data_IF_294266349542
#
_entry.id   IF_294266349542
#
_cell.length_a   1.000
_cell.length_b   1.000
_cell.length_c   1.000
_cell.angle_alpha   90.00
_cell.angle_beta   90.00
_cell.angle_gamma   90.00
#
_symmetry.space_group_name_H-M   'P 1'
#
loop_
_entity.id
_entity.type
_entity.pdbx_description
1 polymer ?
#
# COMPACT_ATOMS: atom_id res chain seq x y z
N UNK A 1 -3.18 8.98 -16.69
CA UNK A 1 -2.61 9.29 -17.92
C UNK A 1 -2.82 10.68 -18.11
N UNK A 2 -2.19 10.84 -19.51
CA UNK A 2 -2.08 12.57 -19.42
C UNK A 2 -2.81 12.19 -21.42
N UNK A 3 -3.55 13.05 -22.07
CA UNK A 3 -3.70 13.22 -23.12
C UNK A 3 -3.45 14.62 -23.85
N UNK A 4 -2.61 14.70 -24.98
CA UNK A 4 -2.23 15.90 -25.61
C UNK A 4 -3.31 16.09 -26.85
N UNK A 5 -4.15 17.29 -26.77
CA UNK A 5 -4.59 17.83 -28.20
C UNK A 5 -3.52 18.43 -29.84
N UNK A 6 -4.18 17.58 -30.81
CA UNK A 6 -3.08 17.76 -31.25
C UNK A 6 -2.59 16.49 -32.40
N UNK A 7 -1.48 17.31 -33.39
CA UNK A 7 -1.03 15.74 -34.39
C UNK A 7 0.12 15.50 -33.72
N UNK A 8 0.78 14.23 -33.61
CA UNK A 8 1.43 13.28 -33.09
C UNK A 8 3.38 13.87 -33.89
N UNK A 9 4.44 14.23 -33.15
CA UNK A 9 5.25 14.81 -33.61
C UNK A 9 6.25 13.52 -33.54
N UNK A 10 7.32 13.89 -34.57
CA UNK A 10 8.74 12.68 -34.53
C UNK A 10 9.40 12.72 -33.82
N UNK A 11 9.27 13.59 -32.56
CA UNK A 11 10.46 14.24 -31.45
C UNK A 11 9.64 13.92 -29.69
N UNK A 12 10.24 13.54 -28.95
CA UNK A 12 9.85 13.59 -27.45
C UNK A 12 9.55 15.22 -27.02
N UNK A 13 8.84 15.42 -26.32
CA UNK A 13 7.82 16.30 -25.94
C UNK A 13 8.18 16.46 -23.83
N UNK A 14 8.77 16.82 -23.60
CA UNK A 14 8.33 16.81 -21.87
C UNK A 14 7.09 17.77 -20.87
N UNK A 15 6.51 17.33 -20.79
CA UNK A 15 5.48 17.86 -19.92
C UNK A 15 5.88 18.35 -18.61
N UNK A 16 5.27 19.70 -18.22
CA UNK A 16 6.06 20.96 -17.28
C UNK A 16 4.72 20.42 -16.30
N UNK A 17 5.22 20.32 -14.67
CA UNK A 17 4.16 20.92 -13.64
C UNK A 17 4.76 22.04 -12.54
N UNK A 18 4.12 22.33 -12.07
CA UNK A 18 4.32 23.63 -10.64
C UNK A 18 3.38 22.77 -9.62
N UNK A 19 4.21 23.32 -8.53
CA UNK A 19 3.22 22.41 -6.99
C UNK A 19 2.44 23.87 -7.04
N UNK A 20 1.07 23.77 -6.16
CA UNK A 20 0.62 24.83 -5.93
C UNK A 20 0.44 24.71 -4.28
N UNK A 21 1.43 25.51 -3.99
CA UNK A 21 1.76 25.87 -2.80
C UNK A 21 0.23 25.84 -1.12
N UNK A 22 -0.53 26.91 -1.76
CA UNK A 22 -1.58 27.14 -0.78
C UNK A 22 -2.39 25.51 -1.11
N UNK A 23 -2.27 24.84 -1.56
CA UNK A 23 -2.96 23.85 -1.72
C UNK A 23 -2.38 22.61 -1.46
N UNK A 24 -1.46 22.67 -0.72
CA UNK A 24 -0.71 21.48 -0.72
C UNK A 24 -0.06 20.96 1.05
N UNK A 25 -0.01 20.22 1.52
CA UNK A 25 0.49 19.60 2.98
C UNK A 25 1.68 18.93 2.53
N UNK A 26 2.01 18.63 1.59
CA UNK A 26 2.95 17.63 1.52
C UNK A 26 4.56 18.42 1.61
N UNK A 27 5.80 18.03 1.80
CA UNK A 27 7.18 18.73 1.30
C UNK A 27 7.49 18.26 0.13
N UNK A 28 7.25 19.12 -0.95
CA UNK A 28 8.08 18.12 -2.17
C UNK A 28 9.67 18.30 -2.54
N UNK A 29 9.85 16.82 -3.08
CA UNK A 29 11.26 16.83 -2.72
C UNK A 29 11.63 16.16 -1.47
N UNK A 30 11.04 15.86 -0.74
CA UNK A 30 11.49 15.11 0.64
C UNK A 30 9.95 13.98 0.50
N UNK A 31 8.94 14.00 0.83
CA UNK A 31 7.37 13.35 0.54
C UNK A 31 7.07 12.99 -0.48
N UNK A 32 7.49 13.72 -1.37
CA UNK A 32 6.42 13.83 -3.01
C UNK A 32 7.64 14.10 -3.63
N UNK A 33 7.56 13.17 -4.95
CA UNK A 33 8.84 13.48 -5.98
C UNK A 33 8.18 12.63 -7.45
N UNK A 34 7.76 13.86 -8.52
CA UNK A 34 7.44 13.75 -9.44
C UNK A 34 8.42 13.45 -10.48
N UNK A 35 8.23 12.34 -11.52
CA UNK A 35 8.98 11.74 -12.62
C UNK A 35 9.07 12.89 -13.50
N UNK A 36 10.09 12.97 -14.67
CA UNK A 36 10.18 13.73 -15.79
C UNK A 36 8.36 12.76 -17.02
N UNK A 37 8.02 13.53 -17.06
CA UNK A 37 6.68 13.05 -17.94
C UNK A 37 6.54 13.29 -19.63
N UNK A 38 7.00 12.51 -20.24
CA UNK A 38 7.01 12.40 -21.71
C UNK A 38 6.37 11.83 -22.45
N UNK A 39 5.66 12.88 -23.48
CA UNK A 39 4.83 12.43 -24.59
C UNK A 39 5.97 11.61 -25.69
N UNK A 40 5.83 10.53 -25.72
CA UNK A 40 6.93 10.03 -26.58
C UNK A 40 6.87 10.48 -28.46
N UNK A 41 7.43 10.57 -29.07
CA UNK A 41 7.31 10.88 -30.57
C UNK A 41 6.59 9.83 -31.14
N UNK A 42 5.82 10.33 -32.18
CA UNK A 42 4.84 9.67 -32.00
C UNK A 42 3.12 8.90 -31.82
N UNK A 43 3.14 9.80 -30.42
CA UNK A 43 2.50 9.55 -29.21
C UNK A 43 1.57 11.10 -29.31
N UNK A 44 0.28 10.90 -28.61
CA UNK A 44 -0.47 12.09 -27.91
C UNK A 44 -0.57 11.38 -26.25
N UNK A 45 -0.50 10.77 -25.56
CA UNK A 45 -0.67 10.37 -24.75
C UNK A 45 0.86 10.31 -23.50
N UNK A 46 0.58 10.40 -22.51
CA UNK A 46 2.43 10.06 -21.48
C UNK A 46 1.70 10.07 -20.66
N UNK A 47 2.13 9.23 -19.16
CA UNK A 47 1.90 8.90 -18.19
C UNK A 47 2.55 9.53 -16.97
N UNK A 48 1.89 9.91 -16.03
CA UNK A 48 2.34 11.02 -14.99
C UNK A 48 2.82 9.96 -13.80
N UNK A 49 3.69 10.28 -13.76
CA UNK A 49 4.51 8.92 -12.04
C UNK A 49 4.90 9.54 -11.39
N UNK A 50 4.59 9.70 -10.16
CA UNK A 50 4.89 9.77 -8.84
C UNK A 50 5.74 8.84 -7.80
N UNK A 51 6.12 9.55 -7.05
CA UNK A 51 6.60 8.72 -5.70
C UNK A 51 6.17 9.51 -4.35
N UNK A 52 5.28 8.62 -3.46
CA UNK A 52 5.07 9.25 -2.01
C UNK A 52 5.81 8.74 -1.15
N UNK A 53 5.91 9.65 -0.45
CA UNK A 53 6.79 8.57 1.09
C UNK A 53 5.47 9.47 2.54
N UNK A 54 4.65 8.59 3.35
CA UNK A 54 4.72 8.80 4.33
C UNK A 54 5.09 9.86 5.12
N UNK A 55 4.94 11.18 5.40
CA UNK A 55 5.60 11.63 6.82
C UNK A 55 5.07 10.99 8.01
N UNK A 56 6.27 10.80 8.47
CA UNK A 56 6.55 10.09 10.08
C UNK A 56 5.72 10.97 11.21
N UNK A 57 4.82 11.71 10.52
CA UNK A 57 4.63 12.91 12.26
C UNK A 57 3.37 13.40 11.74
N UNK A 58 3.08 13.80 10.58
CA UNK A 58 1.53 14.75 9.57
C UNK A 58 0.53 13.89 9.40
N UNK A 59 0.06 13.74 10.55
CA UNK A 59 -1.56 13.99 10.83
C UNK A 59 -2.03 15.47 10.65
N UNK A 60 -2.39 15.64 9.59
CA UNK A 60 -3.00 17.08 9.62
C UNK A 60 -4.54 17.12 10.68
N UNK A 61 -5.11 17.39 11.04
CA UNK A 61 -6.17 17.62 11.88
C UNK A 61 -7.46 16.73 11.82
N UNK A 62 -7.20 16.37 10.06
CA UNK A 62 -8.27 15.34 9.39
C UNK A 62 -7.79 14.14 8.90
N UNK A 63 -5.89 13.58 8.69
CA UNK A 63 -5.85 12.38 9.01
C UNK A 63 -5.30 12.34 7.42
N UNK A 64 -5.60 14.01 6.34
CA UNK A 64 -5.61 13.81 5.05
C UNK A 64 -4.24 14.55 4.74
N UNK A 65 -3.44 13.96 3.85
CA UNK A 65 -2.63 14.24 3.37
C UNK A 65 -2.51 14.45 1.71
N UNK A 66 -2.22 15.66 1.05
CA UNK A 66 -2.93 16.22 -0.33
C UNK A 66 -1.53 16.46 -0.86
N UNK A 67 -1.31 16.72 -2.01
CA UNK A 67 -0.38 17.20 -2.70
C UNK A 67 -0.83 17.85 -4.39
N UNK A 68 -1.11 19.44 -4.49
CA UNK A 68 -1.70 19.45 -5.97
C UNK A 68 -0.63 19.99 -6.56
N UNK A 69 -0.91 19.88 -8.02
CA UNK A 69 0.23 20.66 -8.71
C UNK A 69 -0.95 20.85 -10.40
N UNK A 70 -0.05 21.69 -10.77
CA UNK A 70 -0.22 22.19 -12.03
C UNK A 70 -0.09 22.36 -13.29
N UNK A 71 -0.63 21.69 -14.29
CA UNK A 71 0.22 22.31 -16.20
C UNK A 71 0.69 23.51 -15.83
N UNK A 72 2.08 23.96 -16.48
CA UNK A 72 2.78 25.00 -16.73
C UNK A 72 2.69 24.96 -18.37
N UNK A 73 2.63 26.15 -18.64
CA UNK A 73 3.20 26.32 -20.09
C UNK A 73 4.46 25.87 -20.10
N UNK A 74 4.89 25.60 -21.34
CA UNK A 74 6.42 25.48 -21.92
C UNK A 74 6.55 25.66 -23.70
N UNK A 75 7.46 25.39 -24.11
CA UNK A 75 7.57 25.34 -25.79
C UNK A 75 6.72 24.63 -26.49
N UNK A 76 6.66 23.48 -26.02
CA UNK A 76 5.54 22.43 -26.92
C UNK A 76 3.77 22.26 -26.12
N UNK A 77 3.78 22.98 -25.35
CA UNK A 77 2.23 22.91 -24.29
C UNK A 77 1.72 23.80 -23.73
N UNK A 78 0.77 24.49 -24.03
CA UNK A 78 -0.17 25.63 -23.53
C UNK A 78 -1.06 24.58 -22.52
N UNK A 79 -1.36 24.90 -21.67
CA UNK A 79 -2.53 24.55 -20.81
C UNK A 79 -3.79 24.96 -21.14
N UNK A 80 -4.70 23.86 -21.34
CA UNK A 80 -6.35 24.86 -21.53
C UNK A 80 -6.69 25.10 -20.32
N UNK A 81 -7.05 26.74 -20.25
CA UNK A 81 -7.91 26.62 -18.87
C UNK A 81 -9.13 26.24 -18.76
N UNK A 82 -8.91 25.23 -17.54
CA UNK A 82 -10.26 24.43 -17.09
C UNK A 82 -9.76 23.72 -16.09
N UNK A 83 -10.67 22.79 -15.22
CA UNK A 83 -10.63 22.58 -13.83
C UNK A 83 -10.26 21.08 -13.79
N UNK A 84 -9.25 20.57 -15.64
CA UNK A 84 -8.39 19.35 -15.36
C UNK A 84 -6.72 19.99 -15.90
N UNK A 85 -6.46 21.00 -15.21
CA UNK A 85 -5.53 21.57 -15.90
C UNK A 85 -3.99 21.21 -14.19
N UNK A 86 -5.10 20.86 -12.89
CA UNK A 86 -5.27 20.76 -11.32
C UNK A 86 -5.08 19.30 -11.44
N UNK A 87 -3.95 18.46 -10.95
CA UNK A 87 -4.12 17.17 -10.10
C UNK A 87 -3.62 17.31 -8.88
N UNK A 88 -4.78 16.86 -8.01
CA UNK A 88 -4.84 16.85 -6.57
C UNK A 88 -4.62 15.44 -6.12
N UNK A 89 -3.67 15.16 -5.73
CA UNK A 89 -3.46 13.63 -5.18
C UNK A 89 -3.55 13.35 -3.91
N UNK A 90 -4.25 13.00 -3.27
CA UNK A 90 -4.43 12.49 -1.85
C UNK A 90 -3.74 11.95 -1.62
N UNK A 91 -2.75 11.38 -0.39
CA UNK A 91 -2.65 10.45 0.43
C UNK A 91 -3.50 10.47 1.78
N UNK A 92 -3.87 9.53 1.79
CA UNK A 92 -4.60 9.27 3.53
C UNK A 92 -3.71 7.72 3.59
N UNK A 93 -3.93 7.81 5.00
CA UNK A 93 -3.87 6.94 5.89
C UNK A 93 -4.99 6.26 5.99
N UNK A 94 -5.50 5.77 5.49
CA UNK A 94 -6.79 4.55 5.71
C UNK A 94 -6.36 3.88 6.23
N UNK A 95 -6.81 3.93 7.49
CA UNK A 95 -7.24 2.22 8.21
C UNK A 95 -8.34 1.36 7.90
N UNK A 96 -7.86 1.19 6.33
CA UNK A 96 -8.41 0.00 5.92
C UNK A 96 -7.73 -1.31 6.06
N UNK A 97 -8.48 -2.63 5.98
CA UNK A 97 -8.34 -3.49 5.77
C UNK A 97 -7.56 -3.87 4.71
N UNK A 98 -6.27 -4.39 4.07
CA UNK A 98 -6.23 -4.98 2.83
C UNK A 98 -7.18 -6.15 2.33
N UNK A 99 -7.55 -5.98 1.09
CA UNK A 99 -8.58 -7.09 0.91
C UNK A 99 -8.34 -8.76 1.14
N UNK A 100 -7.02 -9.12 1.74
CA UNK A 100 -7.26 -10.24 2.20
C UNK A 100 -7.29 -10.54 3.49
N UNK A 101 -7.22 -9.37 4.24
CA UNK A 101 -7.08 -9.23 5.54
C UNK A 101 -9.02 -10.60 5.85
N UNK A 102 -8.49 -11.82 6.12
CA UNK A 102 -9.59 -12.38 6.58
C UNK A 102 -9.88 -12.53 8.26
N UNK A 103 -11.14 -12.05 8.67
CA UNK A 103 -11.20 -11.27 10.23
C UNK A 103 -11.53 -12.68 10.82
N UNK A 104 -11.94 -13.99 10.44
CA UNK A 104 -12.14 -15.16 11.14
C UNK A 104 -10.45 -15.43 11.19
N UNK A 105 -9.70 -15.65 10.26
CA UNK A 105 -8.68 -16.21 10.79
C UNK A 105 -7.45 -15.00 11.80
N UNK A 106 -7.90 -13.64 11.03
CA UNK A 106 -6.70 -12.65 11.29
C UNK A 106 -7.39 -11.67 12.64
N UNK A 107 -8.63 -11.72 13.38
CA UNK A 107 -9.69 -11.17 14.25
C UNK A 107 -9.65 -10.17 13.13
N UNK A 108 -10.26 -9.16 14.28
CA UNK A 108 -10.92 -8.02 13.85
C UNK A 108 -9.67 -7.05 13.05
N UNK A 109 -9.56 -6.08 11.98
CA UNK A 109 -8.57 -5.41 11.57
C UNK A 109 -8.40 -4.20 12.66
N UNK A 110 -7.50 -4.24 12.81
CA UNK A 110 -6.32 -2.78 13.35
C UNK A 110 -5.04 -2.73 12.81
N UNK A 111 -4.73 -1.07 12.41
CA UNK A 111 -3.37 -0.36 11.96
C UNK A 111 -2.33 -1.59 13.22
N UNK A 112 -2.50 -1.38 14.07
CA UNK A 112 -1.55 -2.29 14.94
C UNK A 112 -1.26 -3.79 14.95
N UNK A 113 -2.38 -4.10 15.13
CA UNK A 113 -2.79 -5.70 14.37
C UNK A 113 -1.99 -6.19 13.31
N UNK A 114 -2.33 -5.28 12.22
CA UNK A 114 -1.68 -5.27 10.71
C UNK A 114 -0.35 -5.21 10.77
N UNK A 115 0.47 -4.41 12.02
CA UNK A 115 1.52 -3.78 11.98
C UNK A 115 2.81 -5.10 12.49
N UNK A 116 1.95 -5.59 13.52
CA UNK A 116 2.60 -7.12 14.13
C UNK A 116 2.52 -8.11 13.47
N UNK A 117 1.37 -8.44 12.82
CA UNK A 117 1.67 -9.85 11.63
C UNK A 117 2.46 -9.70 10.91
N UNK A 118 2.53 -8.30 10.00
CA UNK A 118 3.29 -7.64 8.82
C UNK A 118 4.88 -8.45 10.09
N UNK A 119 5.41 -7.89 10.79
CA UNK A 119 6.17 -7.92 11.50
C UNK A 119 6.66 -9.46 11.45
N UNK A 120 5.79 -10.33 12.09
CA UNK A 120 5.75 -11.46 12.20
C UNK A 120 6.22 -12.41 10.57
N UNK A 121 5.21 -11.92 10.00
CA UNK A 121 5.59 -12.51 8.48
C UNK A 121 6.76 -12.21 7.47
N UNK A 122 7.22 -10.77 7.69
CA UNK A 122 7.83 -10.57 7.09
C UNK A 122 9.68 -10.73 7.82
N UNK A 123 9.84 -11.25 8.44
CA UNK A 123 10.82 -12.25 9.76
C UNK A 123 10.55 -13.31 9.12
N UNK A 124 9.89 -14.64 8.89
CA UNK A 124 10.37 -15.75 7.91
C UNK A 124 10.45 -15.52 6.58
N UNK A 125 10.16 -14.18 6.18
CA UNK A 125 11.18 -13.72 4.66
C UNK A 125 12.68 -13.55 4.87
N UNK A 126 12.80 -13.20 5.56
CA UNK A 126 13.90 -12.42 5.90
C UNK A 126 14.69 -13.48 6.35
N UNK A 127 14.31 -14.51 7.29
CA UNK A 127 15.32 -15.34 7.76
C UNK A 127 15.14 -16.68 6.96
N UNK A 128 14.50 -16.55 6.06
CA UNK A 128 14.38 -17.90 4.93
C UNK A 128 13.92 -18.78 5.48
N UNK A 129 12.85 -18.91 6.71
CA UNK A 129 13.02 -20.18 7.67
C UNK A 129 12.19 -21.34 6.59
N UNK A 130 12.75 -22.54 7.12
CA UNK A 130 11.41 -23.69 6.20
C UNK A 130 10.95 -23.93 5.58
N UNK A 131 9.66 -22.93 6.41
CA UNK A 131 7.79 -22.92 6.51
C UNK A 131 8.04 -22.04 5.48
N UNK A 132 9.21 -21.19 5.21
CA UNK A 132 9.08 -19.64 4.33
C UNK A 132 8.96 -19.91 2.87
N UNK A 133 10.25 -21.01 3.22
CA UNK A 133 10.87 -21.32 1.74
C UNK A 133 9.85 -22.84 0.80
N UNK A 134 9.35 -23.18 1.69
CA UNK A 134 8.55 -24.25 1.35
C UNK A 134 6.82 -24.25 1.18
N UNK A 135 6.24 -23.03 2.14
CA UNK A 135 5.04 -22.83 2.36
C UNK A 135 4.71 -21.79 2.19
N UNK A 136 5.02 -20.59 3.36
CA UNK A 136 4.42 -19.35 2.69
C UNK A 136 4.66 -18.74 2.19
N UNK A 137 6.19 -18.54 1.40
CA UNK A 137 6.56 -17.92 -0.15
C UNK A 137 5.81 -18.23 -0.69
N UNK A 138 6.01 -19.54 -1.23
CA UNK A 138 4.90 -20.38 -2.86
C UNK A 138 3.37 -19.78 -2.32
N UNK A 139 2.76 -19.72 -1.65
CA UNK A 139 1.30 -19.85 -1.03
C UNK A 139 0.74 -18.99 -0.92
N UNK A 140 1.49 -17.47 -0.25
CA UNK A 140 0.78 -16.17 0.31
C UNK A 140 1.37 -15.41 -0.55
N UNK A 141 3.29 -15.42 -0.93
CA UNK A 141 3.84 -14.92 -1.63
C UNK A 141 4.46 -13.69 -0.23
N UNK A 142 5.36 -12.82 -0.50
CA UNK A 142 6.34 -11.33 -0.51
C UNK A 142 4.72 -11.02 0.31
N UNK A 143 5.00 -9.99 1.58
CA UNK A 143 3.34 -8.87 1.61
C UNK A 143 2.21 -9.90 1.48
N UNK A 144 1.97 -10.92 1.48
CA UNK A 144 0.35 -11.58 0.90
C UNK A 144 -0.15 -10.98 -0.36
N UNK A 145 0.82 -11.10 -1.30
CA UNK A 145 0.48 -10.37 -2.78
C UNK A 145 -0.66 -11.58 -3.56
N UNK A 146 -0.27 -12.55 -3.37
CA UNK A 146 -1.06 -13.93 -3.87
C UNK A 146 -2.10 -14.23 -3.24
N UNK A 147 -2.79 -13.28 -2.47
CA UNK A 147 -3.87 -13.74 -1.47
C UNK A 147 -4.83 -12.38 -2.03
N UNK A 148 -5.71 -12.48 -2.99
CA UNK A 148 -6.24 -11.13 -3.95
C UNK A 148 -7.44 -11.12 -2.97
N UNK A 149 -8.13 -11.66 -2.16
CA UNK A 149 -9.33 -11.39 -1.47
C UNK A 149 -9.45 -11.76 -0.19
N UNK A 150 -10.01 -11.73 0.65
CA UNK A 150 -10.47 -11.84 2.54
C UNK A 150 -11.01 -13.37 2.21
N UNK A 151 -12.06 -14.14 0.95
CA UNK A 151 -12.01 -15.13 0.91
C UNK A 151 -10.73 -16.20 0.46
N UNK A 152 -10.45 -16.85 1.00
CA UNK A 152 -8.52 -17.67 0.61
C UNK A 152 -9.12 -18.85 0.01
N UNK A 153 -8.35 -18.83 -1.22
CA UNK A 153 -8.23 -20.60 -2.00
C UNK A 153 -8.05 -20.99 -1.14
N UNK A 154 -8.92 -22.50 -1.58
CA UNK A 154 -8.02 -23.72 -1.07
C UNK A 154 -6.71 -24.27 -0.92
N UNK A 155 -5.51 -23.63 -1.22
CA UNK A 155 -4.50 -24.11 -1.42
C UNK A 155 -4.42 -23.26 -0.13
N UNK A 156 -4.69 -21.97 0.02
CA UNK A 156 -3.77 -21.08 1.27
C UNK A 156 -4.89 -21.64 2.34
N UNK A 157 -6.21 -22.50 2.11
CA UNK A 157 -6.72 -23.09 3.80
C UNK A 157 -5.84 -24.29 4.16
N UNK A 158 -5.63 -24.91 3.00
CA UNK A 158 -4.81 -26.29 3.25
C UNK A 158 -3.31 -25.55 3.91
N UNK A 159 -3.17 -24.67 4.08
CA UNK A 159 -1.02 -24.20 4.85
C UNK A 159 -1.43 -23.09 5.61
N UNK A 160 -2.91 -23.16 6.02
CA UNK A 160 -3.03 -22.03 7.00
C UNK A 160 -2.10 -22.55 8.05
N UNK A 161 -2.09 -23.85 8.50
CA UNK A 161 -1.68 -24.31 9.85
C UNK A 161 0.18 -23.40 10.03
N UNK A 162 0.45 -23.76 8.82
CA UNK A 162 1.79 -23.12 9.00
C UNK A 162 1.86 -21.59 8.94
N UNK A 163 1.00 -20.91 8.36
CA UNK A 163 0.84 -19.44 8.37
C UNK A 163 0.59 -19.41 10.24
N UNK A 164 -0.46 -20.19 11.02
CA UNK A 164 -0.38 -20.04 12.37
C UNK A 164 0.58 -20.28 12.86
N UNK A 165 1.16 -21.59 12.92
CA UNK A 165 2.47 -21.52 13.44
C UNK A 165 3.72 -20.98 13.73
N UNK A 166 4.04 -19.90 12.79
CA UNK A 166 5.13 -19.22 12.46
C UNK A 166 4.57 -17.61 12.48
N UNK A 167 3.14 -17.34 12.15
CA UNK A 167 3.08 -16.03 12.16
C UNK A 167 1.74 -15.59 13.29
N UNK A 168 0.81 -16.33 13.01
CA UNK A 168 -0.27 -15.46 13.72
C UNK A 168 -0.47 -16.07 15.23
N UNK A 169 0.08 -17.66 15.56
CA UNK A 169 0.30 -17.24 17.14
C UNK A 169 1.13 -16.80 17.85
N UNK A 170 2.97 -16.69 17.41
CA UNK A 170 3.77 -15.46 17.80
C UNK A 170 3.03 -13.91 17.88
N UNK A 171 1.94 -13.82 17.17
CA UNK A 171 1.05 -12.54 17.03
C UNK A 171 0.25 -12.09 18.24
N UNK A 172 -0.60 -13.08 18.21
CA UNK A 172 -1.42 -13.04 19.42
C UNK A 172 -0.96 -13.68 21.19
N UNK A 173 0.25 -14.05 20.69
CA UNK A 173 0.70 -14.69 22.10
C UNK A 173 1.55 -13.10 22.22
N UNK A 174 1.99 -12.17 21.57
CA UNK A 174 2.41 -11.23 22.05
C UNK A 174 0.83 -9.88 22.25
N UNK A 175 0.05 -10.41 21.65
CA UNK A 175 -1.50 -9.14 22.14
C UNK A 175 -2.21 -9.54 23.05
N UNK A 176 -2.03 -11.33 23.65
CA UNK A 176 -2.45 -11.84 24.86
C UNK A 176 -1.22 -11.10 26.41
N UNK A 177 0.08 -11.09 26.14
CA UNK A 177 0.77 -10.40 26.82
C UNK A 177 0.82 -8.60 26.68
N UNK A 178 0.08 -8.03 25.61
CA UNK A 178 0.20 -6.83 25.56
C UNK A 178 -1.17 -6.25 24.99
N UNK A 179 -2.18 -5.93 25.69
CA UNK A 179 -3.66 -6.43 25.37
C UNK A 179 -3.43 -4.80 24.12
N UNK A 180 -4.11 -4.61 22.86
CA UNK A 180 -4.77 -3.92 22.83
C UNK A 180 -5.52 -3.03 22.31
N UNK A 181 -6.66 -1.67 22.30
CA UNK A 181 -8.23 -1.84 22.04
C UNK A 181 -8.38 -2.21 20.50
N UNK A 182 -9.28 -2.91 20.07
CA UNK A 182 -10.01 -3.42 19.24
C UNK A 182 -8.85 -4.44 18.14
N UNK A 183 -8.04 -5.29 19.50
CA UNK A 183 -7.37 -6.26 18.38
C UNK A 183 -8.03 -7.69 19.44
N UNK A 184 -9.04 -8.27 18.39
CA UNK A 184 -9.60 -9.46 19.03
C UNK A 184 -8.80 -10.90 18.44
N UNK A 185 -9.05 -11.44 19.54
CA UNK A 185 -8.00 -12.78 19.32
C UNK A 185 -9.15 -14.20 19.02
N UNK A 186 -8.81 -14.71 18.02
CA UNK A 186 -9.91 -15.43 17.19
C UNK A 186 -10.02 -16.58 18.14
N UNK A 187 -11.12 -17.58 18.00
CA UNK A 187 -11.49 -18.33 18.87
C UNK A 187 -10.60 -20.14 18.97
N UNK A 188 -10.15 -20.02 17.29
CA UNK A 188 -9.47 -20.57 17.27
C UNK A 188 -8.03 -20.77 17.90
N UNK A 189 -7.43 -19.69 18.27
CA UNK A 189 -6.36 -19.31 18.90
C UNK A 189 -6.32 -20.31 20.53
N UNK A 190 -7.26 -20.13 21.06
CA UNK A 190 -7.41 -20.97 22.16
C UNK A 190 -7.24 -22.32 22.00
N UNK A 191 -8.04 -23.05 21.17
CA UNK A 191 -8.11 -23.90 20.79
C UNK A 191 -7.09 -24.65 20.37
N UNK A 192 -6.18 -23.95 19.28
CA UNK A 192 -4.69 -24.06 19.54
C UNK A 192 -3.93 -24.65 20.04
N UNK A 193 -4.05 -23.13 21.32
CA UNK A 193 -3.15 -23.36 22.68
C UNK A 193 -3.19 -24.50 23.27
N UNK A 194 -4.61 -25.32 23.81
CA UNK A 194 -4.78 -26.33 24.09
C UNK A 194 -4.65 -27.74 23.64
N UNK A 195 -4.34 -27.43 22.46
CA UNK A 195 -4.01 -28.80 21.72
C UNK A 195 -2.48 -29.16 21.94
N UNK A 196 -1.43 -27.37 22.25
CA UNK A 196 -0.13 -28.07 22.78
C UNK A 196 0.11 -28.31 24.11
N UNK A 197 -1.16 -28.47 24.29
CA UNK A 197 -0.97 -29.36 26.12
C UNK A 197 -1.13 -29.92 26.21
N UNK A 198 -1.86 -30.99 25.14
CA UNK A 198 -1.61 -32.29 25.26
C UNK A 198 -1.18 -33.22 24.55
#
# INVERSE_FOLDING_TARGET
DLYTIGVPVDYDREVTFAPVDTATNIVNGKDFTLEKTIVKAGTTTATLRYWVRMPENKEDEEGKLYYTIRLTENEHFVPQICTTAFFRIYVQHQEQAPKWWNTEILGSYTEKGFKVYMKYYTLQETNKTENWQRYLGPIYGTNMYKVESSTWNNEQMLFLDKLKEDVLVPMFDYFTANPYPGVEIPAWYEEWKDAEKN
#
